data_IF_004009559385
#
_entry.id   IF_004009559385
#
_cell.length_a   1.000
_cell.length_b   1.000
_cell.length_c   1.000
_cell.angle_alpha   90.00
_cell.angle_beta   90.00
_cell.angle_gamma   90.00
#
_symmetry.space_group_name_H-M   'P 1'
#
loop_
_entity.id
_entity.type
_entity.pdbx_description
1 polymer ?
#
# COMPACT_ATOMS: atom_id res chain seq x y z
N UNK A 1 118.07 52.11 73.97
CA UNK A 1 116.88 52.17 74.38
C UNK A 1 115.68 52.47 73.57
N UNK A 2 115.74 53.03 72.78
CA UNK A 2 114.68 53.71 71.60
C UNK A 2 114.67 52.36 69.93
N UNK A 3 116.05 51.87 69.71
CA UNK A 3 115.91 50.84 69.01
C UNK A 3 115.01 49.51 69.51
N UNK A 4 114.83 49.06 70.51
CA UNK A 4 114.24 47.89 71.20
C UNK A 4 112.91 48.76 70.77
N UNK A 5 111.89 49.44 71.37
CA UNK A 5 110.40 49.68 71.07
C UNK A 5 110.27 49.84 69.83
N UNK A 6 110.83 50.64 69.07
CA UNK A 6 110.87 50.35 67.22
C UNK A 6 110.98 49.33 66.87
N UNK A 7 111.57 48.10 67.29
CA UNK A 7 111.71 46.98 67.07
C UNK A 7 110.41 46.12 67.69
N UNK A 8 109.68 46.30 68.86
CA UNK A 8 108.59 45.66 68.89
C UNK A 8 107.34 46.14 68.58
N UNK A 9 107.29 47.39 67.68
CA UNK A 9 106.36 48.02 67.04
C UNK A 9 106.34 47.51 65.63
N UNK A 10 107.48 47.50 65.26
CA UNK A 10 107.77 47.36 64.01
C UNK A 10 107.29 45.32 64.18
N UNK A 11 107.83 45.13 64.89
CA UNK A 11 107.16 43.45 65.31
C UNK A 11 105.59 43.01 65.31
N UNK A 12 105.42 44.23 66.09
CA UNK A 12 103.45 43.69 66.22
C UNK A 12 103.08 44.52 64.72
N UNK A 13 103.34 45.21 64.48
CA UNK A 13 102.83 45.31 62.88
C UNK A 13 102.69 44.61 61.88
N UNK A 14 103.86 44.17 62.04
CA UNK A 14 104.90 43.23 61.26
C UNK A 14 103.78 42.19 61.48
N UNK A 15 103.72 41.69 62.63
CA UNK A 15 102.46 40.25 63.22
C UNK A 15 101.00 40.46 62.50
N UNK A 16 100.62 41.93 63.16
CA UNK A 16 98.96 42.25 62.66
C UNK A 16 98.75 42.27 61.65
N UNK A 17 100.01 42.96 60.66
CA UNK A 17 99.88 42.34 59.16
C UNK A 17 99.86 40.57 58.66
N UNK A 18 100.58 40.20 59.08
CA UNK A 18 100.85 39.09 58.82
C UNK A 18 99.46 37.87 59.18
N UNK A 19 98.84 38.84 60.25
CA UNK A 19 97.35 37.92 60.41
C UNK A 19 96.48 38.52 59.74
N UNK A 20 96.03 39.83 59.33
CA UNK A 20 95.40 40.86 58.25
C UNK A 20 95.13 40.41 57.40
N UNK A 21 96.38 40.55 56.69
CA UNK A 21 96.45 40.15 55.58
C UNK A 21 95.68 38.94 54.72
N UNK A 22 96.91 38.07 55.39
CA UNK A 22 95.82 36.81 55.05
C UNK A 22 94.36 36.47 55.59
N UNK A 23 94.04 36.89 56.34
CA UNK A 23 92.38 37.34 56.70
C UNK A 23 91.55 37.92 55.91
N UNK A 24 92.36 38.99 55.49
CA UNK A 24 91.56 40.17 54.39
C UNK A 24 91.47 39.23 53.03
N UNK A 25 92.56 38.77 53.04
CA UNK A 25 92.95 37.73 51.50
C UNK A 25 91.65 36.82 51.49
N UNK A 26 91.53 35.81 52.50
CA UNK A 26 90.70 35.00 52.90
C UNK A 26 89.45 34.98 52.70
N UNK A 27 88.77 36.10 53.41
CA UNK A 27 87.78 36.90 53.51
C UNK A 27 87.29 37.30 51.86
N UNK A 28 88.43 38.01 51.24
CA UNK A 28 87.80 38.80 49.42
C UNK A 28 87.84 37.23 48.98
N UNK A 29 88.82 36.38 49.03
CA UNK A 29 88.59 34.98 48.41
C UNK A 29 87.37 34.34 48.54
N UNK A 30 86.95 34.23 49.75
CA UNK A 30 86.02 33.36 50.10
C UNK A 30 84.19 34.14 49.80
N UNK A 31 84.24 35.57 50.13
CA UNK A 31 83.22 36.38 49.36
C UNK A 31 82.98 36.35 48.06
N UNK A 32 84.23 36.40 47.40
CA UNK A 32 84.58 36.32 45.41
C UNK A 32 83.55 34.62 45.50
N UNK A 33 84.39 34.05 46.04
CA UNK A 33 83.76 31.96 46.34
C UNK A 33 82.24 31.97 45.95
N UNK A 34 81.83 32.90 47.23
CA UNK A 34 80.05 32.69 47.47
C UNK A 34 79.41 33.81 46.37
N UNK A 35 79.96 34.61 45.98
CA UNK A 35 79.36 35.39 44.62
C UNK A 35 79.35 34.74 43.73
N UNK A 36 80.42 33.86 43.64
CA UNK A 36 80.33 33.37 41.97
C UNK A 36 79.75 32.23 42.30
N UNK A 37 79.69 31.12 43.33
CA UNK A 37 78.13 30.49 43.81
C UNK A 37 77.17 30.85 43.59
N UNK A 38 76.34 32.11 44.54
CA UNK A 38 75.63 32.55 44.33
C UNK A 38 75.05 32.99 42.66
N UNK A 39 76.04 33.44 42.01
CA UNK A 39 75.96 33.67 40.45
C UNK A 39 75.46 32.44 39.63
N UNK A 40 76.54 31.06 39.99
CA UNK A 40 76.06 30.21 39.09
C UNK A 40 74.72 29.43 39.51
N UNK A 41 74.05 29.65 40.69
CA UNK A 41 72.91 29.59 41.48
C UNK A 41 71.83 29.96 40.54
N UNK A 42 71.54 31.45 40.58
CA UNK A 42 71.14 32.76 39.84
C UNK A 42 70.90 31.93 38.40
N UNK A 43 71.75 31.97 37.86
CA UNK A 43 71.98 31.55 36.24
C UNK A 43 72.05 30.08 36.09
N UNK A 44 72.00 29.04 36.70
CA UNK A 44 71.21 27.74 36.91
C UNK A 44 69.77 27.80 37.08
N UNK A 45 69.27 28.36 37.88
CA UNK A 45 67.47 29.06 37.90
C UNK A 45 66.81 29.79 37.12
N UNK A 46 68.00 30.80 36.41
CA UNK A 46 67.29 31.37 35.08
C UNK A 46 66.93 30.40 33.83
N UNK A 47 68.45 29.00 33.89
CA UNK A 47 68.42 28.62 32.66
C UNK A 47 66.85 27.80 32.78
N UNK A 48 67.34 27.02 34.18
CA UNK A 48 65.54 26.20 34.70
C UNK A 48 64.51 26.95 34.25
N UNK A 49 64.00 28.04 34.48
CA UNK A 49 63.01 28.66 34.27
C UNK A 49 62.53 28.93 32.95
N UNK A 50 63.76 29.11 32.21
CA UNK A 50 63.18 29.76 31.06
C UNK A 50 63.06 28.05 29.77
N UNK A 51 63.68 27.18 30.52
CA UNK A 51 63.89 25.76 30.25
C UNK A 51 61.90 25.66 30.64
N UNK A 52 61.54 25.66 31.74
CA UNK A 52 60.19 25.26 32.05
C UNK A 52 58.88 26.08 31.48
N UNK A 53 59.35 27.78 31.03
CA UNK A 53 59.11 28.38 30.07
C UNK A 53 58.66 28.17 28.62
N UNK A 54 59.34 27.28 28.18
CA UNK A 54 59.59 26.82 26.64
C UNK A 54 58.35 25.70 26.73
N UNK A 55 58.72 24.87 27.60
CA UNK A 55 58.10 23.51 27.67
C UNK A 55 56.60 23.89 28.27
N UNK A 56 56.45 24.58 28.45
CA UNK A 56 54.82 25.45 28.80
C UNK A 56 54.37 26.31 27.92
N UNK A 57 55.06 26.62 27.00
CA UNK A 57 54.69 27.00 25.85
C UNK A 57 54.25 26.40 24.61
N UNK A 58 55.08 25.34 24.55
CA UNK A 58 54.61 24.24 23.91
C UNK A 58 53.51 23.63 24.47
N UNK A 59 53.00 22.82 25.09
CA UNK A 59 52.36 22.46 25.91
C UNK A 59 50.87 23.78 25.98
N UNK A 60 50.85 24.76 25.83
CA UNK A 60 49.76 25.55 25.38
C UNK A 60 49.84 25.77 23.87
N UNK A 61 50.96 25.68 22.93
CA UNK A 61 50.26 25.15 21.72
C UNK A 61 49.81 23.85 21.28
N UNK A 62 50.10 22.83 21.90
CA UNK A 62 49.28 21.83 21.82
C UNK A 62 48.14 21.55 22.12
N UNK A 63 47.86 22.06 23.51
CA UNK A 63 45.96 22.15 23.70
C UNK A 63 45.63 23.31 22.79
N UNK A 64 45.93 24.58 22.27
CA UNK A 64 45.50 25.22 21.32
C UNK A 64 44.69 24.86 20.40
N UNK A 65 45.45 23.79 19.86
CA UNK A 65 45.59 23.06 18.45
C UNK A 65 44.63 21.74 19.01
N UNK A 66 44.46 21.56 20.19
CA UNK A 66 43.64 20.00 20.34
C UNK A 66 42.33 20.86 20.84
N UNK A 67 42.03 21.86 21.14
CA UNK A 67 41.04 22.60 21.49
C UNK A 67 40.69 22.90 20.01
N UNK A 68 41.62 23.46 19.03
CA UNK A 68 41.08 23.21 17.43
C UNK A 68 40.28 22.24 16.82
N UNK A 69 40.89 21.39 17.08
CA UNK A 69 40.66 20.07 16.27
C UNK A 69 39.49 19.53 17.16
N UNK A 70 39.20 19.97 18.32
CA UNK A 70 37.97 19.13 18.85
C UNK A 70 36.50 20.25 18.69
N UNK A 71 37.02 21.44 18.59
CA UNK A 71 35.99 22.42 17.49
C UNK A 71 35.65 21.90 16.55
N UNK A 72 36.25 22.03 15.74
CA UNK A 72 36.35 21.17 14.49
C UNK A 72 35.28 19.98 14.45
N UNK A 73 35.70 18.69 15.24
CA UNK A 73 35.41 17.27 15.02
C UNK A 73 33.58 17.80 15.28
N UNK A 74 33.60 18.70 16.65
CA UNK A 74 32.34 18.92 17.10
C UNK A 74 30.85 19.32 15.60
N UNK A 75 31.46 20.37 15.15
CA UNK A 75 31.10 21.03 14.00
C UNK A 75 30.51 19.70 12.94
N UNK A 76 31.67 19.08 12.51
CA UNK A 76 31.57 17.61 11.56
C UNK A 76 30.30 17.13 12.33
N UNK A 77 30.46 16.75 13.52
CA UNK A 77 29.62 15.58 14.11
C UNK A 77 27.95 16.30 13.81
N UNK A 78 28.19 17.52 14.15
CA UNK A 78 27.09 18.23 14.54
C UNK A 78 26.01 18.51 12.63
N UNK A 79 27.16 18.20 11.86
CA UNK A 79 26.71 18.62 10.54
C UNK A 79 25.68 16.99 9.76
N UNK A 80 27.01 16.25 10.43
CA UNK A 80 26.18 14.29 9.97
C UNK A 80 25.58 14.52 11.06
N UNK A 81 24.99 14.70 12.12
CA UNK A 81 24.24 14.41 12.85
C UNK A 81 22.61 15.25 12.14
N UNK A 82 23.14 16.63 12.01
CA UNK A 82 21.50 17.06 10.85
C UNK A 82 21.08 16.73 9.67
N UNK A 83 22.20 15.80 8.81
CA UNK A 83 22.06 15.18 7.94
C UNK A 83 21.38 14.01 7.83
N UNK A 84 21.36 13.53 8.97
CA UNK A 84 21.11 11.71 9.46
C UNK A 84 19.84 12.32 9.64
N UNK A 85 19.54 12.90 10.81
CA UNK A 85 17.76 13.80 10.62
C UNK A 85 17.39 13.96 9.79
N UNK A 86 17.74 14.77 8.83
CA UNK A 86 17.15 14.77 7.49
C UNK A 86 16.24 13.89 6.86
N UNK A 87 17.32 12.78 6.58
CA UNK A 87 17.43 11.46 5.95
C UNK A 87 16.18 10.59 6.59
N UNK A 88 16.33 11.12 8.39
CA UNK A 88 15.42 9.61 8.72
C UNK A 88 13.98 10.56 8.55
N UNK A 89 13.63 11.72 8.11
CA UNK A 89 12.35 12.60 8.41
C UNK A 89 12.26 12.14 6.71
N UNK A 90 13.13 12.15 5.91
CA UNK A 90 12.76 12.08 4.60
C UNK A 90 12.49 10.29 4.61
N UNK A 91 13.07 8.88 4.65
CA UNK A 91 12.37 7.86 5.21
C UNK A 91 11.31 7.77 5.80
N UNK A 92 11.07 8.40 6.90
CA UNK A 92 9.57 8.57 7.67
C UNK A 92 8.25 8.63 6.32
N UNK A 93 8.61 10.21 5.92
CA UNK A 93 8.00 10.23 4.88
C UNK A 93 7.46 9.23 4.11
N UNK A 94 8.25 8.65 3.28
CA UNK A 94 8.31 7.66 2.36
C UNK A 94 7.39 6.42 2.82
N UNK A 95 7.82 6.00 3.97
CA UNK A 95 7.30 5.02 4.64
C UNK A 95 5.48 5.07 5.07
N UNK A 96 5.29 6.39 5.14
CA UNK A 96 3.89 6.89 5.99
C UNK A 96 3.15 6.93 3.93
N UNK A 97 3.94 7.68 2.79
CA UNK A 97 3.69 7.30 1.33
C UNK A 97 3.26 5.77 1.27
N UNK A 98 4.24 5.24 1.69
CA UNK A 98 4.03 3.80 1.26
C UNK A 98 2.97 3.04 1.52
N UNK A 99 2.99 3.55 2.85
CA UNK A 99 1.64 2.85 3.54
C UNK A 99 0.40 3.77 3.29
N UNK A 100 0.20 4.62 3.32
CA UNK A 100 -1.32 4.94 2.30
C UNK A 100 -1.52 4.19 0.93
N UNK A 101 -0.20 3.95 0.23
CA UNK A 101 -0.29 3.44 -1.12
C UNK A 101 -1.05 1.69 -0.91
N UNK A 102 -0.39 1.01 0.33
CA UNK A 102 -0.88 -0.35 0.31
C UNK A 102 -2.52 -0.42 0.72
N UNK A 103 -2.76 0.75 1.59
CA UNK A 103 -4.07 0.81 2.45
C UNK A 103 -5.09 1.06 0.68
N UNK A 104 -4.69 2.41 -0.09
CA UNK A 104 -4.98 2.57 -1.17
C UNK A 104 -5.43 0.98 -2.12
N UNK A 105 -4.54 0.59 -2.31
CA UNK A 105 -4.65 -0.87 -2.76
C UNK A 105 -5.15 -2.08 -2.40
N UNK A 106 -5.18 -2.57 -0.92
CA UNK A 106 -5.95 -3.24 -0.32
C UNK A 106 -7.56 -3.00 -0.75
N UNK A 107 -7.85 -1.70 -0.55
CA UNK A 107 -9.29 -1.39 -1.07
C UNK A 107 -9.54 -1.72 -2.05
N UNK A 108 -8.82 -0.86 -3.27
CA UNK A 108 -9.50 -1.23 -4.58
C UNK A 108 -9.00 -2.80 -4.94
N UNK A 109 -8.20 -3.78 -4.48
CA UNK A 109 -8.86 -5.36 -4.42
C UNK A 109 -10.14 -5.77 -4.05
N UNK A 110 -10.37 -5.56 -2.83
CA UNK A 110 -11.60 -5.49 -2.22
C UNK A 110 -12.83 -5.21 -3.28
N UNK A 111 -12.85 -3.94 -3.66
CA UNK A 111 -14.16 -3.61 -4.60
C UNK A 111 -14.05 -4.89 -6.16
N UNK A 112 -12.78 -4.98 -6.45
CA UNK A 112 -12.20 -6.18 -7.45
C UNK A 112 -13.00 -7.29 -7.23
N UNK A 113 -12.66 -7.80 -6.32
CA UNK A 113 -13.36 -8.77 -5.61
C UNK A 113 -14.62 -9.08 -5.46
N UNK A 114 -15.36 -7.76 -5.21
CA UNK A 114 -16.55 -7.74 -4.61
C UNK A 114 -17.82 -7.59 -5.87
N UNK A 115 -16.76 -7.15 -7.14
CA UNK A 115 -17.95 -7.01 -8.20
C UNK A 115 -17.74 -8.11 -9.34
N UNK A 116 -16.48 -9.16 -9.07
CA UNK A 116 -16.18 -10.16 -9.44
C UNK A 116 -17.41 -11.37 -8.68
N UNK A 117 -17.54 -11.18 -7.91
CA UNK A 117 -18.38 -11.93 -7.07
C UNK A 117 -20.07 -11.81 -7.52
N UNK A 118 -20.31 -10.18 -7.56
CA UNK A 118 -21.34 -10.32 -8.30
C UNK A 118 -22.02 -10.53 -9.55
N UNK A 119 -20.91 -10.01 -10.57
CA UNK A 119 -20.53 -10.95 -12.12
C UNK A 119 -20.89 -11.97 -11.91
N UNK A 120 -20.32 -12.67 -11.08
CA UNK A 120 -20.73 -14.43 -11.06
C UNK A 120 -21.85 -14.60 -10.24
N UNK A 121 -22.78 -14.00 -9.43
CA UNK A 121 -24.07 -14.21 -9.53
C UNK A 121 -25.00 -13.89 -10.17
N UNK A 122 -24.67 -12.55 -11.24
CA UNK A 122 -25.55 -12.48 -12.30
C UNK A 122 -25.36 -13.45 -13.32
N UNK A 123 -24.07 -13.93 -13.72
CA UNK A 123 -23.84 -15.22 -14.38
C UNK A 123 -24.85 -16.33 -14.30
N UNK A 124 -24.89 -17.21 -13.12
CA UNK A 124 -25.60 -17.91 -12.17
C UNK A 124 -26.89 -17.44 -12.48
N UNK A 125 -27.76 -16.45 -12.60
CA UNK A 125 -29.15 -15.75 -12.83
C UNK A 125 -29.60 -15.89 -14.18
N UNK A 126 -28.51 -15.85 -15.02
CA UNK A 126 -28.86 -15.62 -16.22
C UNK A 126 -28.92 -17.30 -16.92
N UNK A 127 -28.22 -17.54 -16.61
CA UNK A 127 -28.05 -19.76 -16.53
C UNK A 127 -29.47 -20.44 -16.09
N UNK A 128 -29.86 -19.81 -15.15
CA UNK A 128 -31.40 -20.26 -14.51
C UNK A 128 -32.39 -19.86 -15.37
N UNK A 129 -32.32 -18.37 -15.74
CA UNK A 129 -33.42 -17.80 -16.53
C UNK A 129 -33.29 -18.65 -18.16
N UNK A 130 -31.77 -19.19 -19.16
CA UNK A 130 -31.99 -19.74 -19.78
C UNK A 130 -32.50 -21.18 -19.77
N UNK A 131 -32.41 -21.72 -18.92
CA UNK A 131 -33.16 -23.01 -18.87
C UNK A 131 -34.55 -23.11 -18.84
N UNK A 132 -35.15 -21.76 -17.69
CA UNK A 132 -36.74 -21.78 -17.59
C UNK A 132 -37.30 -21.12 -19.29
N UNK A 133 -36.41 -20.70 -20.47
CA UNK A 133 -36.48 -20.21 -21.61
C UNK A 133 -37.16 -21.53 -22.14
N UNK A 134 -35.90 -22.16 -22.39
CA UNK A 134 -36.04 -23.38 -23.01
C UNK A 134 -36.74 -24.06 -22.57
N UNK A 135 -37.80 -24.31 -21.28
CA UNK A 135 -38.98 -25.16 -21.02
C UNK A 135 -40.38 -24.29 -21.51
N UNK A 136 -39.92 -23.00 -21.24
CA UNK A 136 -40.89 -22.10 -21.92
C UNK A 136 -41.55 -22.26 -23.12
N UNK A 137 -40.65 -22.08 -23.78
CA UNK A 137 -40.52 -22.33 -25.58
C UNK A 137 -41.23 -24.45 -25.89
N UNK A 138 -40.68 -25.12 -25.35
CA UNK A 138 -40.78 -26.43 -25.33
C UNK A 138 -42.93 -26.48 -24.57
N UNK A 139 -43.46 -26.12 -23.63
CA UNK A 139 -44.25 -25.77 -23.00
C UNK A 139 -45.37 -25.27 -24.16
N UNK A 140 -45.24 -24.08 -24.78
CA UNK A 140 -45.44 -23.55 -26.18
C UNK A 140 -45.82 -24.22 -26.70
N UNK A 141 -45.15 -25.38 -27.43
CA UNK A 141 -44.54 -26.05 -28.53
C UNK A 141 -46.11 -27.07 -28.17
N UNK A 142 -46.10 -27.60 -27.44
CA UNK A 142 -47.16 -28.66 -26.33
C UNK A 142 -48.39 -28.06 -26.16
N UNK A 143 -48.44 -26.98 -25.97
CA UNK A 143 -49.65 -26.11 -26.37
C UNK A 143 -50.11 -26.04 -27.77
N UNK A 144 -49.33 -25.68 -28.65
CA UNK A 144 -49.57 -25.46 -30.02
C UNK A 144 -50.13 -26.77 -30.53
N UNK A 145 -49.48 -27.93 -30.20
CA UNK A 145 -50.40 -29.56 -30.45
C UNK A 145 -51.92 -29.36 -29.46
N UNK A 146 -51.75 -29.34 -28.72
CA UNK A 146 -52.93 -29.44 -28.03
C UNK A 146 -54.07 -28.45 -28.20
N UNK A 147 -53.61 -27.38 -29.06
CA UNK A 147 -55.01 -26.27 -29.59
C UNK A 147 -54.93 -26.99 -31.34
N UNK A 148 -54.40 -27.99 -31.55
CA UNK A 148 -54.31 -28.54 -32.81
C UNK A 148 -55.44 -29.61 -33.08
N UNK A 149 -55.21 -30.23 -31.70
CA UNK A 149 -55.64 -31.37 -31.34
C UNK A 149 -57.29 -31.24 -30.98
N UNK A 150 -57.36 -29.94 -30.20
CA UNK A 150 -58.88 -29.37 -29.93
C UNK A 150 -59.78 -28.89 -31.15
N UNK A 151 -58.98 -28.46 -32.39
CA UNK A 151 -59.17 -28.12 -33.81
C UNK A 151 -59.94 -28.92 -35.03
N UNK A 152 -59.29 -30.18 -34.62
CA UNK A 152 -59.66 -31.57 -35.16
C UNK A 152 -60.77 -31.91 -34.35
N UNK A 153 -61.18 -32.18 -32.68
CA UNK A 153 -62.33 -32.53 -32.19
C UNK A 153 -62.98 -31.43 -32.65
N UNK A 154 -63.38 -30.34 -32.51
CA UNK A 154 -64.32 -29.40 -33.05
C UNK A 154 -64.74 -29.23 -34.00
N UNK A 155 -63.68 -29.60 -35.32
CA UNK A 155 -64.29 -29.94 -36.40
C UNK A 155 -65.13 -31.11 -36.80
N UNK A 156 -64.41 -32.07 -35.93
CA UNK A 156 -65.25 -33.66 -35.89
C UNK A 156 -67.01 -33.04 -35.62
N UNK A 157 -66.95 -32.82 -34.35
CA UNK A 157 -68.42 -32.74 -33.33
C UNK A 157 -68.81 -31.60 -34.84
N UNK A 158 -68.39 -30.29 -35.16
CA UNK A 158 -69.19 -30.07 -36.15
C UNK A 158 -70.05 -31.04 -37.51
N UNK A 159 -69.49 -32.06 -37.99
CA UNK A 159 -69.53 -32.82 -38.71
C UNK A 159 -70.87 -33.68 -38.57
N UNK A 160 -70.40 -34.22 -36.82
CA UNK A 160 -71.43 -35.17 -36.06
C UNK A 160 -72.83 -34.32 -36.00
N UNK A 161 -72.84 -33.09 -35.65
CA UNK A 161 -73.81 -32.69 -35.44
C UNK A 161 -74.31 -32.34 -36.51
N UNK A 162 -74.26 -31.87 -38.00
CA UNK A 162 -74.31 -32.04 -39.25
C UNK A 162 -75.16 -33.15 -39.13
N UNK A 163 -74.58 -34.50 -39.23
CA UNK A 163 -75.18 -35.75 -39.54
C UNK A 163 -76.33 -35.61 -38.44
N UNK A 164 -76.48 -35.55 -37.11
CA UNK A 164 -77.60 -35.33 -36.21
C UNK A 164 -78.46 -34.92 -36.91
N UNK A 165 -78.22 -33.42 -37.24
CA UNK A 165 -79.34 -32.45 -37.84
C UNK A 165 -80.30 -33.46 -38.96
N UNK A 166 -79.48 -34.03 -39.80
CA UNK A 166 -79.84 -34.40 -41.10
C UNK A 166 -80.72 -35.56 -40.69
N UNK A 167 -80.50 -36.01 -39.89
CA UNK A 167 -81.23 -37.61 -39.30
C UNK A 167 -82.19 -36.97 -38.68
N UNK A 168 -82.49 -36.26 -37.68
CA UNK A 168 -83.68 -35.38 -37.20
C UNK A 168 -84.77 -35.00 -38.27
N UNK A 169 -83.78 -34.22 -39.28
CA UNK A 169 -84.78 -33.64 -40.55
C UNK A 169 -85.63 -34.95 -41.26
N UNK A 170 -85.35 -35.85 -41.11
CA UNK A 170 -85.20 -37.57 -41.63
C UNK A 170 -86.34 -38.07 -40.96
N UNK A 171 -86.58 -37.86 -39.72
CA UNK A 171 -87.20 -38.53 -38.84
C UNK A 171 -89.19 -37.69 -38.56
N UNK A 172 -89.32 -36.83 -39.36
CA UNK A 172 -90.23 -35.67 -39.60
C UNK A 172 -90.29 -34.93 -37.68
N UNK A 173 -91.47 -34.82 -37.82
CA UNK A 173 -92.58 -34.83 -36.71
C UNK A 173 -91.64 -34.93 -34.93
N UNK A 174 -91.05 -36.38 -35.24
CA UNK A 174 -90.67 -37.26 -34.22
C UNK A 174 -89.22 -36.40 -33.71
N UNK A 175 -88.42 -36.15 -34.87
CA UNK A 175 -87.13 -35.69 -34.64
C UNK A 175 -86.77 -34.23 -34.62
N UNK A 176 -88.08 -33.39 -34.37
CA UNK A 176 -87.90 -32.00 -34.22
C UNK A 176 -86.90 -31.42 -32.44
N UNK A 177 -87.14 -32.13 -31.63
CA UNK A 177 -85.90 -32.10 -30.08
C UNK A 177 -84.83 -32.29 -30.46
N UNK A 178 -84.46 -33.32 -31.69
CA UNK A 178 -82.55 -33.50 -31.84
C UNK A 178 -82.59 -32.80 -32.55
N UNK A 179 -83.42 -32.13 -34.03
CA UNK A 179 -82.87 -30.99 -34.55
C UNK A 179 -82.74 -29.82 -33.65
N UNK A 180 -83.65 -29.50 -32.61
CA UNK A 180 -82.72 -28.09 -31.84
C UNK A 180 -81.49 -28.12 -31.14
N UNK A 181 -81.24 -29.77 -30.77
CA UNK A 181 -80.01 -30.31 -30.00
C UNK A 181 -79.08 -30.02 -31.13
N UNK A 182 -79.12 -30.82 -32.11
CA UNK A 182 -77.86 -30.92 -33.06
C UNK A 182 -77.83 -29.21 -33.66
N UNK A 183 -78.49 -28.65 -34.23
CA UNK A 183 -78.37 -27.17 -34.15
C UNK A 183 -77.59 -26.36 -32.85
N UNK A 184 -77.55 -26.27 -31.86
CA UNK A 184 -77.16 -25.75 -30.42
C UNK A 184 -75.51 -26.57 -30.49
N UNK A 185 -75.37 -27.66 -30.81
CA UNK A 185 -73.59 -28.40 -30.22
C UNK A 185 -73.59 -28.16 -31.78
N UNK A 186 -73.93 -27.51 -32.86
CA UNK A 186 -73.55 -26.88 -34.13
C UNK A 186 -72.89 -25.69 -33.85
N UNK A 187 -73.70 -24.56 -33.35
CA UNK A 187 -73.17 -23.35 -32.81
C UNK A 187 -72.54 -23.30 -31.48
N UNK A 188 -72.34 -24.27 -30.29
CA UNK A 188 -71.18 -23.95 -29.38
C UNK A 188 -70.14 -24.80 -30.32
N UNK A 189 -69.65 -25.71 -31.09
CA UNK A 189 -68.50 -26.16 -31.69
C UNK A 189 -68.10 -25.12 -33.02
N UNK A 190 -68.94 -24.04 -33.78
CA UNK A 190 -68.40 -23.26 -33.92
C UNK A 190 -67.39 -22.26 -33.31
N UNK A 191 -68.69 -21.33 -31.97
CA UNK A 191 -68.09 -20.64 -31.31
C UNK A 191 -66.71 -21.52 -30.53
N UNK A 192 -66.35 -22.52 -30.20
CA UNK A 192 -65.34 -23.66 -29.94
C UNK A 192 -63.99 -23.39 -31.28
N UNK A 193 -64.50 -23.21 -31.98
CA UNK A 193 -63.17 -23.00 -33.35
C UNK A 193 -62.88 -21.83 -33.63
N UNK A 194 -63.52 -20.77 -33.75
CA UNK A 194 -63.58 -18.93 -33.44
C UNK A 194 -62.27 -19.25 -31.96
N UNK A 195 -62.47 -19.44 -30.96
CA UNK A 195 -61.49 -19.59 -29.17
C UNK A 195 -60.20 -20.36 -29.84
N UNK A 196 -60.11 -21.22 -30.49
CA UNK A 196 -59.04 -22.50 -31.00
C UNK A 196 -57.96 -21.50 -31.87
N UNK A 197 -59.05 -20.88 -33.07
CA UNK A 197 -58.26 -19.68 -33.79
C UNK A 197 -57.25 -18.78 -32.95
N UNK A 198 -58.38 -18.00 -31.76
CA UNK A 198 -57.59 -17.13 -31.46
C UNK A 198 -56.77 -17.30 -30.59
N UNK A 199 -56.87 -18.81 -29.97
CA UNK A 199 -55.55 -19.00 -28.96
C UNK A 199 -54.26 -19.49 -30.04
N UNK A 200 -54.59 -19.95 -31.11
CA UNK A 200 -53.53 -20.30 -31.87
C UNK A 200 -52.20 -18.26 -32.45
N UNK A 201 -53.47 -17.68 -32.63
CA UNK A 201 -52.88 -16.34 -32.43
C UNK A 201 -52.19 -15.94 -31.28
N UNK A 202 -52.75 -15.77 -30.28
CA UNK A 202 -52.07 -15.78 -29.01
C UNK A 202 -50.59 -16.69 -29.00
N UNK A 203 -50.65 -18.12 -29.46
CA UNK A 203 -49.64 -19.03 -28.98
C UNK A 203 -48.18 -18.48 -29.80
N UNK A 204 -49.08 -17.96 -31.08
CA UNK A 204 -47.51 -17.52 -32.31
C UNK A 204 -47.16 -16.03 -31.61
N UNK A 205 -47.39 -15.26 -31.08
CA UNK A 205 -47.40 -13.96 -30.38
C UNK A 205 -46.24 -14.25 -29.21
N UNK A 206 -47.13 -15.62 -28.09
CA UNK A 206 -46.04 -15.78 -27.11
C UNK A 206 -44.67 -16.66 -28.22
N UNK A 207 -44.50 -16.89 -29.34
CA UNK A 207 -43.83 -17.40 -29.78
C UNK A 207 -42.23 -16.64 -30.05
N UNK A 208 -43.21 -15.58 -30.24
CA UNK A 208 -42.20 -14.15 -31.03
C UNK A 208 -41.66 -13.75 -29.67
N UNK A 209 -42.29 -13.21 -28.96
CA UNK A 209 -41.99 -12.86 -27.43
C UNK A 209 -40.94 -13.73 -26.49
N UNK A 210 -41.36 -14.99 -26.93
CA UNK A 210 -40.35 -16.13 -25.84
C UNK A 210 -38.68 -16.30 -27.03
N UNK A 211 -38.84 -15.99 -28.10
CA UNK A 211 -37.66 -16.23 -29.05
C UNK A 211 -37.01 -14.69 -28.74
N UNK A 212 -37.40 -13.45 -28.62
CA UNK A 212 -36.89 -12.26 -28.71
C UNK A 212 -35.79 -12.43 -27.08
N UNK A 213 -36.85 -12.59 -25.93
CA UNK A 213 -36.59 -12.65 -24.56
C UNK A 213 -35.36 -13.85 -24.55
N UNK A 214 -35.30 -14.63 -25.19
CA UNK A 214 -34.16 -15.86 -25.74
C UNK A 214 -32.87 -15.26 -25.47
N UNK A 215 -32.83 -14.22 -27.31
CA UNK A 215 -31.89 -13.41 -27.62
C UNK A 215 -31.47 -12.74 -26.95
N UNK A 216 -32.45 -11.81 -26.12
CA UNK A 216 -31.53 -11.34 -24.78
C UNK A 216 -31.19 -11.45 -24.02
N UNK A 217 -31.84 -12.67 -23.02
CA UNK A 217 -31.01 -13.01 -22.14
C UNK A 217 -29.59 -13.77 -22.55
N UNK A 218 -29.57 -14.36 -23.94
CA UNK A 218 -28.27 -14.78 -24.80
C UNK A 218 -26.98 -14.02 -24.46
N UNK A 219 -27.70 -12.77 -25.07
CA UNK A 219 -26.30 -11.58 -24.83
C UNK A 219 -26.48 -11.16 -24.05
N UNK A 220 -27.16 -10.61 -22.92
CA UNK A 220 -27.31 -10.44 -21.57
C UNK A 220 -26.02 -11.63 -20.77
N UNK A 221 -25.83 -12.94 -21.08
CA UNK A 221 -25.47 -13.68 -20.56
C UNK A 221 -23.76 -13.78 -21.15
N UNK A 222 -23.60 -13.05 -22.65
CA UNK A 222 -22.18 -12.93 -23.08
C UNK A 222 -21.80 -11.98 -22.74
N UNK A 223 -22.35 -11.12 -22.38
CA UNK A 223 -22.08 -9.29 -21.92
C UNK A 223 -21.70 -9.82 -20.48
N UNK A 224 -21.76 -10.74 -19.18
CA UNK A 224 -21.49 -11.02 -18.42
C UNK A 224 -20.11 -11.92 -18.07
N UNK A 225 -20.42 -12.98 -18.78
CA UNK A 225 -19.34 -13.72 -19.15
C UNK A 225 -17.95 -12.33 -19.41
N UNK A 226 -18.45 -11.70 -20.83
CA UNK A 226 -17.09 -10.63 -21.10
C UNK A 226 -16.63 -9.87 -20.41
N UNK A 227 -17.63 -9.37 -19.51
CA UNK A 227 -17.29 -8.43 -18.45
C UNK A 227 -16.52 -9.10 -17.08
N UNK A 228 -16.56 -10.16 -16.77
CA UNK A 228 -16.33 -11.17 -16.07
C UNK A 228 -14.48 -11.16 -16.37
N UNK A 229 -13.90 -11.79 -17.10
CA UNK A 229 -12.92 -11.57 -18.08
C UNK A 229 -12.10 -10.69 -18.06
N UNK A 230 -13.06 -9.85 -17.98
CA UNK A 230 -12.37 -8.05 -17.93
C UNK A 230 -11.66 -7.74 -16.53
N UNK A 231 -12.88 -7.89 -15.08
CA UNK A 231 -12.22 -8.37 -14.48
C UNK A 231 -11.16 -8.88 -13.80
N UNK A 232 -11.39 -10.42 -14.12
CA UNK A 232 -9.67 -11.14 -14.46
C UNK A 232 -8.76 -10.67 -14.67
N UNK A 233 -8.37 -9.94 -15.72
CA UNK A 233 -7.71 -9.40 -16.32
C UNK A 233 -7.16 -8.16 -15.22
N UNK A 234 -8.33 -7.33 -15.06
CA UNK A 234 -7.89 -6.36 -14.05
C UNK A 234 -7.17 -6.72 -12.90
N UNK A 235 -7.91 -7.96 -12.28
CA UNK A 235 -7.19 -8.51 -11.01
C UNK A 235 -6.02 -9.09 -11.06
N UNK A 236 -5.34 -9.63 -12.23
CA UNK A 236 -4.16 -10.18 -12.55
C UNK A 236 -2.93 -8.97 -13.06
N UNK A 237 -3.23 -8.00 -13.85
CA UNK A 237 -2.75 -6.67 -13.60
C UNK A 237 -2.38 -5.98 -11.98
N UNK A 238 -3.12 -6.07 -11.44
CA UNK A 238 -3.21 -5.16 -9.65
C UNK A 238 -2.50 -6.29 -9.16
N UNK A 239 -2.48 -7.89 -9.08
CA UNK A 239 -1.35 -8.53 -8.41
C UNK A 239 -0.11 -8.25 -9.04
N UNK A 240 0.19 -8.69 -10.45
CA UNK A 240 1.87 -8.07 -11.18
C UNK A 240 2.35 -6.62 -10.75
N UNK A 241 1.50 -6.16 -10.60
CA UNK A 241 1.65 -4.60 -9.94
C UNK A 241 2.08 -4.66 -8.52
N UNK A 242 1.81 -4.93 -7.79
CA UNK A 242 1.88 -5.31 -6.16
C UNK A 242 3.40 -6.29 -5.74
N UNK A 243 3.30 -6.75 -7.11
CA UNK A 243 4.88 -8.16 -7.22
C UNK A 243 6.03 -7.02 -7.57
N UNK A 244 5.97 -5.79 -8.17
CA UNK A 244 6.61 -5.32 -9.18
C UNK A 244 7.33 -3.76 -8.22
N UNK A 245 6.60 -3.85 -6.23
CA UNK A 245 6.99 -2.82 -5.75
C UNK A 245 7.80 -3.19 -4.52
N UNK A 246 9.05 -2.72 -4.64
CA UNK A 246 10.09 -3.44 -3.69
C UNK A 246 9.77 -3.13 -2.08
N UNK A 247 10.01 -3.78 -1.73
CA UNK A 247 9.54 -4.44 -0.35
C UNK A 247 10.52 -3.32 0.41
#
# INVERSE_FOLDING_TARGET
>A
MIQQYQEYLLAALAGGALIALPAWAAHKLHSAKLAARLRSEAQARIGALEAVHAAHREVLLEREQAEQALHALTEQLRDELMQQSARADEMRASLDAARGRTEQWTNQARQIAGEAARLKGLGATFERWHEQMISLMTQNHDMHAKNQELSSIVRHVVIVSLNASIEAARAGPAGRGFAVVASEVRSLAARSEELSKSYRDSLHRNDLTTTSTFQDIQAGGKMIAASLASVESLANRFHAQLDEVPM
#
